data_IF_689779464073
#
_entry.id   IF_689779464073
#
_cell.length_a   1.000
_cell.length_b   1.000
_cell.length_c   1.000
_cell.angle_alpha   90.00
_cell.angle_beta   90.00
_cell.angle_gamma   90.00
#
_symmetry.space_group_name_H-M   'P 1'
#
loop_
_entity.id
_entity.type
_entity.pdbx_description
1 polymer ?
#
# COMPACT_ATOMS: atom_id res chain seq x y z
N UNK A 1 -17.16 14.23 13.50
CA UNK A 1 -16.25 13.07 13.26
C UNK A 1 -15.97 11.63 11.96
N UNK A 2 -15.30 12.30 11.51
CA UNK A 2 -14.62 10.98 10.64
C UNK A 2 -14.66 9.41 11.24
N UNK A 3 -14.56 8.42 11.00
CA UNK A 3 -14.57 6.75 11.40
C UNK A 3 -13.42 6.67 10.77
N UNK A 4 -12.32 7.10 10.85
CA UNK A 4 -11.13 5.98 10.65
C UNK A 4 -10.75 5.17 10.82
N UNK A 5 -10.32 4.39 9.88
CA UNK A 5 -10.02 3.12 9.83
C UNK A 5 -9.04 2.34 9.86
N UNK A 6 -8.17 3.44 9.07
CA UNK A 6 -6.89 2.95 8.46
C UNK A 6 -6.22 4.24 7.93
N UNK A 7 -4.90 4.50 9.19
CA UNK A 7 -3.80 5.60 8.82
C UNK A 7 -2.58 5.13 7.87
N UNK A 8 -2.31 5.74 7.07
CA UNK A 8 -1.21 5.42 6.13
C UNK A 8 0.10 6.46 6.12
N UNK A 9 1.16 6.13 5.74
CA UNK A 9 2.45 6.64 6.12
C UNK A 9 2.47 7.49 4.52
N UNK A 10 3.68 7.98 4.12
CA UNK A 10 4.07 9.02 3.00
C UNK A 10 5.39 7.89 2.92
N UNK A 11 5.22 7.20 1.84
CA UNK A 11 6.23 6.94 1.16
C UNK A 11 7.62 7.02 0.54
N UNK A 12 9.03 6.92 1.20
CA UNK A 12 10.31 7.11 0.16
C UNK A 12 10.51 6.25 -0.25
N UNK A 13 11.38 6.35 -1.91
CA UNK A 13 11.33 5.22 -2.71
C UNK A 13 12.81 5.35 -3.22
N UNK A 14 13.67 4.88 -3.63
CA UNK A 14 15.02 5.75 -4.23
C UNK A 14 15.03 7.32 -3.69
N UNK A 15 15.48 7.51 -2.66
CA UNK A 15 14.99 9.12 -1.87
C UNK A 15 14.15 9.98 -2.21
N UNK A 16 12.74 9.84 -2.77
CA UNK A 16 11.86 10.35 -3.37
C UNK A 16 10.59 10.12 -3.17
N UNK A 17 10.03 11.01 -2.53
CA UNK A 17 8.18 10.97 -1.83
C UNK A 17 7.39 10.24 -3.15
N UNK A 18 6.70 8.90 -2.45
CA UNK A 18 5.82 8.25 -3.40
C UNK A 18 4.79 8.34 -2.81
N UNK A 19 4.06 8.40 -3.80
CA UNK A 19 2.67 8.94 -3.57
C UNK A 19 1.35 7.56 -4.48
N UNK A 20 1.05 6.40 -4.00
CA UNK A 20 0.65 5.34 -4.84
C UNK A 20 -0.99 5.07 -4.09
N UNK A 21 -1.18 6.45 -3.59
CA UNK A 21 -2.68 6.71 -3.12
C UNK A 21 -3.81 6.60 -4.54
N UNK A 22 -4.73 5.90 -4.66
CA UNK A 22 -5.89 6.44 -5.51
C UNK A 22 -7.01 7.16 -5.15
N UNK A 23 -7.01 8.54 -5.19
CA UNK A 23 -7.98 8.93 -4.73
C UNK A 23 -9.60 9.37 -5.64
N UNK A 24 -10.27 9.57 -4.40
CA UNK A 24 -11.83 9.75 -5.08
C UNK A 24 -12.23 10.92 -4.50
N UNK A 25 -12.78 12.43 -5.24
CA UNK A 25 -13.13 13.32 -4.52
C UNK A 25 -11.56 14.45 -3.28
N UNK A 26 -10.47 13.79 -4.07
CA UNK A 26 -9.43 13.98 -3.28
C UNK A 26 -9.29 13.25 -1.55
N UNK A 27 -10.28 12.30 -1.55
CA UNK A 27 -10.39 11.44 -0.67
C UNK A 27 -9.33 10.17 -0.46
N UNK A 28 -8.57 9.45 -0.08
CA UNK A 28 -7.85 8.18 -0.69
C UNK A 28 -8.39 7.41 -0.35
N UNK A 29 -8.99 6.32 -1.53
CA UNK A 29 -9.70 5.67 -1.69
C UNK A 29 -8.85 3.81 -1.71
N UNK A 30 -8.24 4.09 -2.00
CA UNK A 30 -7.24 3.15 -2.31
C UNK A 30 -5.82 3.63 -2.09
N UNK A 31 -4.94 2.92 -0.93
CA UNK A 31 -3.56 2.66 -0.43
C UNK A 31 -2.72 1.36 -0.09
N UNK A 32 -1.41 1.75 0.01
CA UNK A 32 -0.79 0.58 0.43
C UNK A 32 -0.78 0.46 1.86
N UNK A 33 -0.97 -1.29 2.18
CA UNK A 33 -0.93 -1.47 3.52
C UNK A 33 0.12 -1.50 4.13
N UNK A 34 1.33 -1.62 3.66
CA UNK A 34 2.24 -1.99 3.77
C UNK A 34 2.84 -0.36 5.37
N UNK A 35 3.37 -0.93 6.18
CA UNK A 35 3.61 0.06 7.23
C UNK A 35 2.30 0.56 7.42
N UNK A 36 1.26 0.61 7.44
CA UNK A 36 -0.50 1.38 7.64
C UNK A 36 -0.49 0.62 9.37
N UNK A 37 -1.43 1.98 9.78
CA UNK A 37 -1.56 1.73 11.18
C UNK A 37 -3.24 1.37 11.18
N UNK A 38 -3.71 0.18 11.66
CA UNK A 38 -5.48 -0.37 11.46
C UNK A 38 -6.07 -0.04 12.74
N UNK A 39 -7.33 0.12 12.86
CA UNK A 39 -7.99 0.21 14.28
C UNK A 39 -8.82 -1.43 14.09
N UNK A 40 -7.89 -2.15 15.16
CA UNK A 40 -8.14 -3.36 15.13
C UNK A 40 -9.70 -4.07 15.18
N UNK A 41 -10.70 -2.82 16.03
CA UNK A 41 -11.83 -3.09 16.42
C UNK A 41 -12.89 -3.28 14.53
N UNK A 42 -12.19 -1.92 14.10
CA UNK A 42 -12.99 -1.71 12.87
C UNK A 42 -12.73 -3.03 11.42
N UNK A 43 -11.14 -3.48 12.09
CA UNK A 43 -10.27 -4.71 11.70
C UNK A 43 -11.31 -5.78 11.42
N UNK A 44 -11.58 -6.53 12.74
CA UNK A 44 -12.24 -7.54 13.25
C UNK A 44 -13.74 -7.44 12.35
N UNK A 45 -14.56 -6.04 12.58
CA UNK A 45 -15.62 -6.23 11.95
C UNK A 45 -15.97 -6.12 10.51
N UNK A 46 -15.03 -5.92 10.08
CA UNK A 46 -15.59 -6.16 8.86
C UNK A 46 -14.69 -7.38 7.86
N UNK A 47 -14.04 -8.52 8.64
CA UNK A 47 -13.74 -9.78 8.38
C UNK A 47 -12.61 -9.71 8.24
N UNK A 48 -11.53 -8.39 8.50
CA UNK A 48 -9.71 -8.79 8.27
C UNK A 48 -9.68 -8.45 6.81
N UNK A 49 -8.51 -8.90 6.70
CA UNK A 49 -7.80 -8.94 4.86
C UNK A 49 -7.98 -10.17 4.50
N UNK A 50 -8.22 -10.29 3.28
CA UNK A 50 -8.66 -11.81 2.49
C UNK A 50 -6.92 -12.21 2.47
N UNK A 51 -6.85 -13.31 2.95
CA UNK A 51 -5.92 -14.13 3.09
C UNK A 51 -5.49 -14.74 1.57
N UNK A 52 -6.70 -15.12 0.88
CA UNK A 52 -6.11 -15.80 -0.40
C UNK A 52 -5.74 -14.76 -1.53
N UNK A 53 -5.77 -13.69 -1.27
CA UNK A 53 -5.13 -12.46 -2.56
C UNK A 53 -3.41 -12.23 -1.63
N UNK A 54 -3.30 -11.32 -2.92
CA UNK A 54 -1.72 -11.12 -3.18
C UNK A 54 -1.48 -9.67 -3.30
N UNK A 55 -0.16 -9.16 -2.47
CA UNK A 55 0.24 -7.88 -2.82
C UNK A 55 -0.79 -6.57 -2.84
N UNK A 56 -1.02 -6.20 -3.88
CA UNK A 56 -1.74 -4.92 -4.61
C UNK A 56 -3.71 -5.32 -4.56
N UNK A 57 -4.03 -6.50 -4.96
CA UNK A 57 -4.83 -7.30 -4.35
C UNK A 57 -5.78 -6.91 -2.93
N UNK A 58 -4.53 -7.37 -1.85
CA UNK A 58 -5.07 -6.85 -0.69
C UNK A 58 -5.05 -6.01 -0.03
N UNK A 59 -4.40 -4.77 -0.83
CA UNK A 59 -4.23 -3.49 -0.14
C UNK A 59 -5.78 -2.97 -0.99
N UNK A 60 -5.98 -3.45 -2.48
CA UNK A 60 -7.12 -2.52 -3.22
C UNK A 60 -8.74 -3.53 -1.93
N UNK A 61 -9.14 -4.82 -2.07
CA UNK A 61 -10.10 -5.41 -1.14
C UNK A 61 -10.19 -4.89 0.20
N UNK A 62 -9.08 -4.85 0.89
CA UNK A 62 -9.30 -4.05 2.18
C UNK A 62 -9.67 -2.80 2.16
N UNK A 63 -9.41 -1.80 1.15
CA UNK A 63 -9.43 -0.33 1.44
C UNK A 63 -10.80 -0.42 1.38
N UNK A 64 -11.31 -0.79 -0.18
CA UNK A 64 -12.25 -1.14 -0.65
C UNK A 64 -13.89 -1.47 0.28
N UNK A 65 -13.68 -2.68 1.10
CA UNK A 65 -14.37 -3.08 2.31
C UNK A 65 -14.74 -2.26 3.33
N UNK A 66 -13.49 -0.94 3.52
CA UNK A 66 -13.01 0.17 4.50
C UNK A 66 -14.56 0.93 4.12
N UNK A 67 -14.24 1.15 2.66
CA UNK A 67 -15.13 2.18 1.93
C UNK A 67 -16.68 1.81 1.75
N UNK A 68 -17.03 0.55 1.81
CA UNK A 68 -18.23 0.21 1.40
C UNK A 68 -18.85 0.02 2.79
N UNK A 69 -18.06 -0.07 3.71
CA UNK A 69 -19.01 0.05 5.43
C UNK A 69 -18.82 1.38 5.88
N UNK A 70 -18.70 2.64 5.06
CA UNK A 70 -18.14 3.94 5.67
C UNK A 70 -17.45 4.04 6.48
N UNK A 71 -16.34 3.47 6.46
CA UNK A 71 -15.16 4.33 6.98
C UNK A 71 -14.32 4.91 6.31
N UNK A 72 -13.20 5.83 6.99
CA UNK A 72 -12.42 7.07 6.08
C UNK A 72 -10.56 5.83 6.33
N UNK A 73 -10.34 6.43 5.24
CA UNK A 73 -8.60 6.14 5.02
C UNK A 73 -7.62 7.46 5.28
N UNK A 74 -6.86 7.92 6.01
CA UNK A 74 -6.37 8.97 6.40
C UNK A 74 -4.76 9.01 6.39
N UNK A 75 -4.02 9.94 6.06
CA UNK A 75 -3.07 9.69 5.42
C UNK A 75 -1.94 10.46 6.72
N UNK A 76 -0.97 9.94 7.28
CA UNK A 76 -0.11 10.53 8.42
C UNK A 76 1.15 11.17 8.07
N UNK A 77 0.79 12.59 7.77
CA UNK A 77 1.79 13.67 7.46
C UNK A 77 2.94 13.69 7.77
N UNK A 78 4.32 13.58 7.52
CA UNK A 78 5.31 13.38 8.30
C UNK A 78 5.91 12.40 8.81
N UNK A 79 5.21 11.24 8.60
CA UNK A 79 5.57 9.51 9.01
C UNK A 79 6.19 9.10 7.48
N UNK A 80 7.54 8.94 7.98
CA UNK A 80 8.37 8.89 6.53
C UNK A 80 8.30 7.08 6.89
N UNK A 81 8.14 6.40 5.40
CA UNK A 81 8.55 5.21 5.17
C UNK A 81 9.35 4.95 4.49
N UNK A 82 10.74 4.11 4.62
CA UNK A 82 11.34 4.21 3.45
C UNK A 82 11.04 2.79 2.97
N UNK A 83 11.32 2.45 1.94
CA UNK A 83 10.36 1.82 1.11
C UNK A 83 11.29 1.32 -0.25
N UNK A 84 11.53 -0.04 0.10
CA UNK A 84 12.66 -0.69 -0.63
C UNK A 84 11.03 -1.51 -1.93
N UNK A 85 11.67 -1.15 -3.40
CA UNK A 85 10.38 -1.99 -4.50
C UNK A 85 11.33 -3.16 -4.26
N UNK A 86 11.93 -4.08 -3.93
CA UNK A 86 12.50 -5.40 -3.66
C UNK A 86 13.64 -5.54 -4.97
N UNK A 87 14.32 -6.64 -4.84
CA UNK A 87 15.46 -7.13 -5.52
C UNK A 87 15.52 -6.40 -6.92
N UNK A 88 14.69 -5.80 -7.52
CA UNK A 88 15.57 -5.20 -9.19
C UNK A 88 16.71 -5.26 -9.35
N UNK A 89 17.50 -5.89 -9.63
CA UNK A 89 18.97 -6.11 -10.25
C UNK A 89 18.84 -5.50 -11.13
N UNK A 90 19.11 -4.22 -11.94
CA UNK A 90 20.04 -3.61 -12.62
C UNK A 90 21.08 -4.64 -13.47
N UNK A 91 21.06 -5.61 -14.44
CA UNK A 91 21.99 -6.00 -15.14
C UNK A 91 22.48 -5.17 -16.56
N UNK A 92 23.70 -5.18 -17.18
CA UNK A 92 24.06 -4.29 -18.18
C UNK A 92 24.89 -5.73 -18.87
N UNK A 93 24.06 -6.15 -20.22
CA UNK A 93 25.04 -6.99 -20.76
C UNK A 93 25.39 -6.02 -22.19
N UNK A 94 26.57 -5.55 -22.56
CA UNK A 94 27.33 -5.44 -23.01
C UNK A 94 27.16 -3.99 -23.53
N UNK A 95 25.81 -3.72 -23.74
CA UNK A 95 25.27 -2.22 -23.88
C UNK A 95 23.64 -2.15 -24.06
N UNK A 96 23.00 -2.91 -23.10
CA UNK A 96 21.51 -2.69 -22.92
C UNK A 96 21.35 -2.97 -21.79
N UNK A 97 20.31 -1.69 -21.02
CA UNK A 97 20.01 -1.63 -20.20
C UNK A 97 19.34 -2.45 -20.03
N UNK A 98 18.88 -3.46 -19.16
CA UNK A 98 17.70 -5.01 -18.60
C UNK A 98 17.97 -4.40 -16.99
N UNK A 99 16.85 -4.22 -16.63
CA UNK A 99 15.78 -3.88 -15.20
C UNK A 99 15.36 -5.31 -15.44
N UNK A 100 15.86 -6.27 -14.52
CA UNK A 100 15.43 -7.69 -13.81
C UNK A 100 14.62 -7.40 -12.64
N UNK A 101 12.85 -7.61 -12.82
CA UNK A 101 12.41 -7.54 -11.72
C UNK A 101 12.41 -9.25 -11.39
N UNK A 102 13.78 -9.27 -10.06
CA UNK A 102 13.33 -10.45 -9.88
C UNK A 102 12.31 -10.58 -9.11
N UNK A 103 11.02 -11.29 -9.15
CA UNK A 103 10.05 -11.36 -8.50
C UNK A 103 10.40 -13.22 -8.10
N UNK A 104 10.57 -13.57 -7.13
CA UNK A 104 10.29 -15.22 -6.12
C UNK A 104 9.03 -15.42 -6.21
N UNK A 105 8.97 -16.57 -7.85
CA UNK A 105 7.70 -17.05 -8.47
C UNK A 105 7.47 -17.82 -7.18
N UNK A 106 7.41 -18.22 -5.83
CA UNK A 106 7.12 -19.02 -5.21
C UNK A 106 7.10 -18.48 -3.28
N UNK A 107 5.83 -18.42 -2.69
CA UNK A 107 5.81 -18.24 -1.33
C UNK A 107 4.33 -19.88 -1.22
#
# INVERSE_FOLDING_TARGET
NRNIALYYPDYIIDGKLYDKSIKEDNEPIIVMTSGNIVNLKIHEKIGGFEEKLFIDYVDIEYCLKLKKEGYSIANLPNVLLQHELGDSKRTSFLFVKAIVTNHSSIR
#
